data_IF_155621277400
#
_entry.id   IF_155621277400
#
_cell.length_a   1.000
_cell.length_b   1.000
_cell.length_c   1.000
_cell.angle_alpha   90.00
_cell.angle_beta   90.00
_cell.angle_gamma   90.00
#
_symmetry.space_group_name_H-M   'P 1'
#
loop_
_entity.id
_entity.type
_entity.pdbx_description
1 polymer ?
#
# COMPACT_ATOMS: atom_id res chain seq x y z
N UNK A 1 -12.63 15.77 1.37
CA UNK A 1 -13.28 14.84 0.35
C UNK A 1 -12.43 15.50 -0.93
N UNK A 2 -12.17 14.71 -1.89
CA UNK A 2 -11.45 14.98 -3.35
C UNK A 2 -13.03 16.09 -4.01
N UNK A 3 -12.49 16.64 -4.81
CA UNK A 3 -13.43 17.10 -6.24
C UNK A 3 -13.87 16.30 -7.16
N UNK A 4 -14.83 15.72 -7.59
CA UNK A 4 -15.13 15.10 -8.95
C UNK A 4 -13.80 14.90 -9.76
N UNK A 5 -13.13 16.18 -10.27
CA UNK A 5 -12.47 16.30 -10.98
C UNK A 5 -11.30 15.63 -10.58
N UNK A 6 -11.00 15.23 -9.52
CA UNK A 6 -9.75 14.93 -8.63
C UNK A 6 -9.51 13.63 -8.91
N UNK A 7 -10.94 13.25 -8.24
CA UNK A 7 -11.56 11.62 -8.86
C UNK A 7 -10.90 11.02 -9.91
N UNK A 8 -11.61 11.75 -10.84
CA UNK A 8 -11.16 11.36 -12.60
C UNK A 8 -9.97 11.23 -13.00
N UNK A 9 -9.23 12.22 -12.11
CA UNK A 9 -7.46 12.58 -12.60
C UNK A 9 -7.13 11.06 -11.61
N UNK A 10 -7.57 10.93 -10.41
CA UNK A 10 -7.05 9.22 -10.02
C UNK A 10 -7.47 8.19 -10.87
N UNK A 11 -8.64 8.10 -11.34
CA UNK A 11 -9.21 7.17 -11.87
C UNK A 11 -8.53 7.27 -13.03
N UNK A 12 -8.06 7.93 -13.96
CA UNK A 12 -7.17 7.75 -15.08
C UNK A 12 -5.71 7.17 -15.01
N UNK A 13 -5.43 7.48 -14.26
CA UNK A 13 -3.85 7.54 -13.90
C UNK A 13 -3.59 5.84 -13.36
N UNK A 14 -4.88 5.63 -12.91
CA UNK A 14 -5.04 3.89 -12.07
C UNK A 14 -5.52 3.27 -13.40
N UNK A 15 -6.40 3.89 -14.09
CA UNK A 15 -6.92 2.87 -15.20
C UNK A 15 -5.79 2.82 -16.42
N UNK A 16 -4.93 3.58 -16.94
CA UNK A 16 -3.81 3.86 -17.33
C UNK A 16 -2.75 2.41 -17.55
N UNK A 17 -2.17 2.68 -15.70
CA UNK A 17 -1.48 1.74 -15.18
C UNK A 17 -1.88 0.60 -15.06
N UNK A 18 -3.11 0.32 -14.74
CA UNK A 18 -3.97 -1.00 -15.00
C UNK A 18 -3.81 -1.80 -16.21
N UNK A 19 -4.18 -0.99 -17.22
CA UNK A 19 -3.77 -1.72 -18.50
C UNK A 19 -2.30 -2.24 -18.90
N UNK A 20 -1.99 -1.05 -18.27
CA UNK A 20 -0.02 -1.66 -18.58
C UNK A 20 0.34 -2.92 -17.45
N UNK A 21 0.03 -2.87 -16.37
CA UNK A 21 0.31 -3.48 -15.33
C UNK A 21 -0.30 -4.79 -16.23
N UNK A 22 -1.63 -5.27 -16.91
CA UNK A 22 -2.37 -6.50 -17.13
C UNK A 22 -1.63 -6.60 -18.34
N UNK A 23 -1.08 -5.79 -18.98
CA UNK A 23 -0.60 -6.70 -20.69
C UNK A 23 1.18 -6.81 -20.15
N UNK A 24 1.75 -6.64 -19.36
CA UNK A 24 3.23 -6.93 -18.51
C UNK A 24 2.70 -8.23 -18.41
N UNK A 25 1.52 -8.52 -17.37
CA UNK A 25 1.38 -10.05 -16.52
C UNK A 25 0.93 -11.00 -17.42
N UNK A 26 0.08 -10.79 -18.56
CA UNK A 26 -0.08 -11.21 -19.69
C UNK A 26 1.41 -12.43 -20.21
N UNK A 27 2.56 -11.40 -20.51
CA UNK A 27 2.98 -11.88 -20.83
C UNK A 27 4.35 -12.35 -20.09
N UNK A 28 4.05 -12.72 -18.97
CA UNK A 28 4.91 -13.30 -17.87
C UNK A 28 4.00 -14.52 -17.19
N UNK A 29 3.10 -14.63 -17.68
CA UNK A 29 1.91 -15.31 -16.83
C UNK A 29 2.51 -17.32 -17.56
N UNK A 30 2.93 -17.62 -16.35
CA UNK A 30 2.99 -19.09 -16.70
C UNK A 30 1.63 -19.83 -16.60
N UNK A 31 1.21 -20.09 -17.82
CA UNK A 31 0.15 -21.08 -18.30
C UNK A 31 -0.02 -21.99 -17.75
N UNK A 32 -0.43 -22.50 -16.89
CA UNK A 32 -0.41 -23.86 -16.57
C UNK A 32 -1.35 -24.47 -17.28
N UNK A 33 -1.50 -25.67 -18.10
CA UNK A 33 -1.86 -26.05 -19.18
C UNK A 33 -2.97 -27.21 -18.99
N UNK A 34 -2.82 -27.35 -17.38
CA UNK A 34 -3.85 -28.48 -16.79
C UNK A 34 -4.83 -27.87 -16.28
N UNK A 35 -5.27 -26.77 -16.29
CA UNK A 35 -6.57 -26.34 -15.20
C UNK A 35 -6.88 -24.76 -16.48
N UNK A 36 -8.19 -24.95 -16.87
CA UNK A 36 -9.26 -24.17 -17.64
C UNK A 36 -9.23 -23.34 -16.31
N UNK A 37 -8.58 -22.57 -16.43
CA UNK A 37 -9.10 -21.02 -15.55
C UNK A 37 -10.10 -20.21 -15.94
N UNK A 38 -11.49 -20.27 -15.50
CA UNK A 38 -12.70 -19.61 -16.14
C UNK A 38 -12.26 -18.15 -15.41
N UNK A 39 -11.58 -17.31 -16.40
CA UNK A 39 -11.81 -16.01 -15.80
C UNK A 39 -13.10 -15.00 -15.87
N UNK A 40 -14.00 -15.06 -15.23
CA UNK A 40 -15.08 -14.37 -15.60
C UNK A 40 -14.46 -12.67 -15.25
N UNK A 41 -14.57 -11.63 -16.03
CA UNK A 41 -14.46 -10.31 -15.74
C UNK A 41 -15.13 -9.81 -14.59
N UNK A 42 -14.37 -9.02 -13.41
CA UNK A 42 -15.46 -8.48 -12.37
C UNK A 42 -16.13 -6.96 -12.94
N UNK A 43 -17.60 -7.54 -12.87
CA UNK A 43 -18.45 -6.05 -12.85
C UNK A 43 -17.68 -4.43 -12.66
N UNK A 44 -16.56 -4.75 -12.06
CA UNK A 44 -16.04 -3.08 -11.21
C UNK A 44 -14.63 -3.60 -11.81
N UNK A 45 -14.08 -2.81 -12.19
CA UNK A 45 -12.59 -2.60 -13.18
C UNK A 45 -11.47 -2.41 -11.68
N UNK A 46 -10.36 -3.10 -12.06
CA UNK A 46 -9.16 -2.80 -10.95
C UNK A 46 -8.88 -1.44 -10.25
N UNK A 47 -9.22 -0.66 -11.90
CA UNK A 47 -8.98 1.02 -11.24
C UNK A 47 -9.81 1.38 -10.32
N UNK A 48 -11.51 1.11 -10.83
CA UNK A 48 -12.72 1.68 -9.48
C UNK A 48 -12.40 1.23 -8.15
N UNK A 49 -11.61 -0.28 -8.18
CA UNK A 49 -11.41 -0.35 -7.18
C UNK A 49 -10.35 0.15 -6.19
N UNK A 50 -9.19 0.58 -6.57
CA UNK A 50 -8.14 1.33 -5.82
C UNK A 50 -8.92 2.10 -6.06
N UNK A 51 -9.80 3.27 -6.73
CA UNK A 51 -9.93 4.74 -6.06
C UNK A 51 -10.64 4.84 -5.22
N UNK A 52 -11.71 3.72 -5.26
CA UNK A 52 -12.09 3.93 -4.28
C UNK A 52 -11.88 3.20 -2.99
N UNK A 53 -10.34 2.43 -2.83
CA UNK A 53 -9.92 2.51 -1.80
C UNK A 53 -8.91 3.98 -0.84
N UNK A 54 -8.12 4.64 -1.86
CA UNK A 54 -7.72 6.15 -2.13
C UNK A 54 -8.72 6.56 -1.52
N UNK A 55 -9.63 6.77 -2.18
CA UNK A 55 -11.47 7.59 -1.52
C UNK A 55 -11.33 7.76 -0.13
N UNK A 56 -11.40 6.27 0.26
CA UNK A 56 -11.62 5.87 1.63
C UNK A 56 -10.62 6.37 2.68
N UNK A 57 -9.79 6.44 2.12
CA UNK A 57 -8.46 7.11 3.48
C UNK A 57 -8.32 8.39 3.20
N UNK A 58 -8.65 8.96 2.48
CA UNK A 58 -9.01 10.77 2.06
C UNK A 58 -10.23 10.74 3.07
N UNK A 59 -11.42 9.87 3.02
CA UNK A 59 -12.82 10.25 3.37
C UNK A 59 -12.81 10.75 4.65
N UNK A 60 -11.86 9.81 5.81
CA UNK A 60 -12.06 10.79 7.54
C UNK A 60 -12.87 9.42 7.80
N UNK A 61 -13.35 8.52 6.89
CA UNK A 61 -14.18 7.09 7.63
C UNK A 61 -13.56 6.44 8.34
N UNK A 62 -13.70 5.86 9.32
CA UNK A 62 -13.17 4.76 9.97
C UNK A 62 -13.53 3.35 9.59
N UNK A 63 -14.55 3.14 9.13
CA UNK A 63 -14.94 1.91 8.50
C UNK A 63 -14.88 1.93 7.02
N UNK A 64 -14.31 0.84 6.27
CA UNK A 64 -14.44 0.59 5.25
C UNK A 64 -15.69 0.46 4.65
N UNK A 65 -16.74 -0.57 5.14
CA UNK A 65 -18.19 -0.44 4.99
C UNK A 65 -19.13 -0.03 4.99
N UNK A 66 -18.67 1.11 5.86
CA UNK A 66 -19.61 2.09 6.52
C UNK A 66 -19.47 3.66 4.56
N UNK A 67 -18.16 3.16 4.37
CA UNK A 67 -17.72 4.22 3.87
C UNK A 67 -18.41 3.56 1.98
N UNK A 68 -17.80 2.39 1.80
CA UNK A 68 -18.22 2.06 1.01
C UNK A 68 -20.09 2.26 0.26
N UNK A 69 -20.71 1.63 1.15
CA UNK A 69 -22.32 1.56 1.60
C UNK A 69 -22.98 2.89 1.30
N UNK A 70 -22.46 3.89 2.23
CA UNK A 70 -22.45 5.05 2.09
C UNK A 70 -22.15 6.39 1.53
N UNK A 71 -21.03 6.17 1.06
CA UNK A 71 -20.91 6.90 -0.07
C UNK A 71 -20.58 6.34 -1.70
N UNK A 72 -20.19 5.19 -1.56
CA UNK A 72 -20.02 4.97 -3.33
C UNK A 72 -21.46 4.13 -3.46
N UNK A 73 -21.94 3.80 -3.24
CA UNK A 73 -23.23 3.24 -3.78
C UNK A 73 -24.46 4.21 -3.45
N UNK A 74 -24.06 4.90 -2.62
CA UNK A 74 -25.38 5.75 -2.67
C UNK A 74 -24.78 7.69 -3.29
N UNK A 75 -23.93 7.81 -2.89
CA UNK A 75 -23.75 9.54 -3.43
C UNK A 75 -22.63 9.39 -4.47
N UNK A 76 -22.24 8.46 -4.47
CA UNK A 76 -20.99 8.45 -6.00
C UNK A 76 -21.42 7.88 -6.83
N UNK A 77 -22.49 7.14 -7.23
CA UNK A 77 -23.33 6.18 -8.13
C UNK A 77 -22.96 6.66 -9.60
N UNK A 78 -22.97 7.79 -9.94
CA UNK A 78 -23.02 8.84 -10.82
C UNK A 78 -21.38 8.34 -11.29
N UNK A 79 -20.22 8.35 -10.40
CA UNK A 79 -18.71 7.79 -10.80
C UNK A 79 -18.65 6.25 -10.52
N UNK A 80 -19.53 5.85 -10.16
CA UNK A 80 -19.09 4.00 -10.22
C UNK A 80 -21.14 3.54 -10.28
N UNK A 81 -21.32 3.57 -11.37
CA UNK A 81 -22.07 3.00 -11.96
C UNK A 81 -22.68 1.18 -11.41
N UNK A 82 -21.56 0.43 -11.34
CA UNK A 82 -21.66 -0.50 -11.47
C UNK A 82 -21.11 -1.30 -10.94
N UNK A 83 -21.31 -0.53 -9.05
CA UNK A 83 -21.22 -1.23 -8.39
C UNK A 83 -21.28 -2.55 -7.62
N UNK A 84 -20.59 -3.12 -6.50
CA UNK A 84 -20.82 -5.16 -6.58
C UNK A 84 -21.41 -4.76 -5.11
N UNK A 85 -21.62 -6.10 -4.36
CA UNK A 85 -22.02 -6.05 -3.07
C UNK A 85 -20.98 -5.60 -2.40
N UNK A 86 -20.86 -5.57 -0.69
CA UNK A 86 -19.85 -5.21 -0.30
C UNK A 86 -18.44 -6.17 0.24
N UNK A 87 -19.37 -7.18 0.37
CA UNK A 87 -18.44 -8.85 0.41
C UNK A 87 -17.63 -8.89 -1.23
N UNK A 88 -18.62 -9.14 -2.22
CA UNK A 88 -17.61 -9.04 -3.40
C UNK A 88 -16.68 -7.86 -3.84
N UNK A 89 -16.71 -6.58 -2.88
CA UNK A 89 -15.46 -5.40 -2.80
C UNK A 89 -14.42 -6.14 -1.94
N UNK A 90 -14.67 -6.35 -1.18
CA UNK A 90 -13.54 -7.56 -0.28
C UNK A 90 -12.89 -8.44 -0.84
N UNK A 91 -13.50 -8.94 -1.61
CA UNK A 91 -12.73 -10.53 -2.17
C UNK A 91 -12.03 -9.79 -3.21
N UNK A 92 -12.57 -8.35 -4.24
CA UNK A 92 -11.55 -7.68 -5.37
C UNK A 92 -10.36 -6.75 -5.05
N UNK A 93 -10.51 -6.22 -3.55
CA UNK A 93 -9.40 -5.71 -2.84
C UNK A 93 -8.22 -6.83 -3.00
N UNK A 94 -8.47 -7.76 -2.53
CA UNK A 94 -7.14 -8.79 -2.53
C UNK A 94 -6.43 -8.74 -3.92
N UNK A 95 -7.13 -8.65 -4.84
CA UNK A 95 -6.52 -8.55 -6.14
C UNK A 95 -6.01 -7.68 -6.96
N UNK A 96 -6.18 -6.55 -6.19
CA UNK A 96 -5.79 -5.31 -6.29
C UNK A 96 -4.61 -4.92 -5.33
N UNK A 97 -3.90 -5.40 -4.58
CA UNK A 97 -3.24 -5.31 -3.50
C UNK A 97 -1.96 -5.00 -3.84
N UNK A 98 -1.44 -6.01 -4.58
CA UNK A 98 -0.48 -5.63 -5.56
C UNK A 98 -0.37 -4.80 -6.53
N UNK A 99 -1.22 -4.74 -7.64
CA UNK A 99 -1.29 -3.55 -8.13
C UNK A 99 -1.29 -1.67 -7.85
N UNK A 100 -2.26 -1.99 -6.99
CA UNK A 100 -1.91 -0.90 -5.78
C UNK A 100 -0.78 -0.38 -5.29
N UNK A 101 -0.06 -1.12 -4.91
CA UNK A 101 1.67 -1.09 -4.04
C UNK A 101 2.62 -0.54 -5.64
N UNK A 102 2.38 -1.84 -6.89
CA UNK A 102 3.20 -1.08 -7.85
C UNK A 102 2.81 0.25 -8.29
N UNK A 103 1.37 0.81 -8.31
CA UNK A 103 0.71 2.20 -8.65
C UNK A 103 1.42 3.46 -7.68
N UNK A 104 1.27 2.81 -6.49
CA UNK A 104 2.33 4.31 -5.37
C UNK A 104 3.56 3.84 -5.74
N UNK A 105 4.13 2.95 -5.81
CA UNK A 105 5.52 3.23 -6.35
C UNK A 105 6.06 3.57 -7.99
N UNK A 106 5.33 3.14 -8.45
CA UNK A 106 5.49 3.59 -9.84
C UNK A 106 5.02 5.47 -10.47
N UNK A 107 4.35 6.04 -9.84
CA UNK A 107 3.35 6.67 -10.54
C UNK A 107 3.23 7.65 -9.31
N UNK A 108 2.56 7.35 -7.76
CA UNK A 108 2.74 8.43 -7.16
C UNK A 108 3.82 9.04 -6.26
N UNK A 109 5.19 8.43 -6.36
CA UNK A 109 6.14 9.00 -5.42
C UNK A 109 6.58 9.97 -6.27
N UNK A 110 6.99 10.97 -5.07
CA UNK A 110 7.67 12.10 -5.18
C UNK A 110 9.54 12.27 -5.76
N UNK A 111 9.59 13.16 -6.07
CA UNK A 111 10.97 13.45 -6.43
C UNK A 111 12.17 13.73 -5.08
N UNK A 112 13.29 13.23 -5.10
CA UNK A 112 14.35 13.49 -4.10
C UNK A 112 14.46 14.63 -4.69
N UNK A 113 14.91 16.15 -3.59
CA UNK A 113 15.14 17.14 -3.70
C UNK A 113 16.51 17.73 -2.75
N UNK A 114 17.46 16.98 -2.31
CA UNK A 114 18.40 17.09 -1.80
C UNK A 114 18.48 17.04 -0.54
N UNK A 115 17.07 17.27 0.20
CA UNK A 115 16.68 16.77 1.32
C UNK A 115 15.68 15.61 2.21
N UNK A 116 15.83 14.97 2.21
CA UNK A 116 15.46 13.67 2.70
C UNK A 116 15.31 13.09 4.20
N UNK A 117 13.92 12.65 4.78
CA UNK A 117 13.60 11.88 6.00
C UNK A 117 13.79 10.50 5.94
N UNK A 118 13.68 10.20 7.14
CA UNK A 118 13.75 8.63 7.14
C UNK A 118 13.01 8.22 8.57
N UNK A 119 11.98 7.33 8.92
CA UNK A 119 11.21 7.15 9.95
C UNK A 119 10.96 5.75 9.61
N UNK A 120 10.06 5.10 10.54
CA UNK A 120 9.53 3.98 11.30
C UNK A 120 8.79 3.93 11.66
N UNK A 121 7.67 3.14 11.01
CA UNK A 121 6.56 3.31 12.11
C UNK A 121 5.84 1.71 12.25
N UNK A 122 5.52 1.40 13.58
CA UNK A 122 5.27 -0.44 13.98
C UNK A 122 3.76 -0.48 13.21
N UNK A 123 3.39 -1.53 12.49
CA UNK A 123 2.13 -2.04 11.89
C UNK A 123 1.64 -3.22 12.97
N UNK A 124 0.79 -3.06 13.97
CA UNK A 124 0.38 -3.79 14.62
C UNK A 124 -1.19 -4.87 14.52
N UNK A 125 -0.34 -5.80 14.26
CA UNK A 125 -1.32 -7.15 13.76
C UNK A 125 -2.79 -7.06 14.64
N UNK A 126 -1.92 -7.60 15.97
CA UNK A 126 -3.02 -8.23 17.17
C UNK A 126 -2.31 -7.41 17.95
N UNK A 127 -3.46 -7.64 19.36
CA UNK A 127 -2.78 -7.40 20.80
C UNK A 127 -1.53 -8.62 21.10
N UNK A 128 -0.63 -8.36 21.34
CA UNK A 128 0.12 -9.46 22.67
C UNK A 128 -0.68 -10.77 22.92
N UNK A 129 -1.32 -10.45 23.39
CA UNK A 129 -2.20 -11.56 24.44
C UNK A 129 -2.87 -12.16 23.16
N UNK A 130 -3.19 -12.15 21.95
CA UNK A 130 -3.17 -12.72 20.70
C UNK A 130 -2.85 -13.58 20.04
N UNK A 131 -1.87 -13.41 20.25
CA UNK A 131 -0.09 -13.42 19.37
C UNK A 131 -0.52 -15.16 18.67
N UNK A 132 -0.79 -15.76 19.97
CA UNK A 132 -1.06 -17.66 19.74
C UNK A 132 -1.83 -18.11 18.90
N UNK A 133 -3.26 -17.05 18.95
CA UNK A 133 -4.20 -17.25 18.38
C UNK A 133 -4.84 -16.95 16.73
N UNK A 134 -3.54 -16.14 16.59
CA UNK A 134 -3.47 -15.48 15.44
C UNK A 134 -2.72 -16.22 14.35
N UNK A 135 -3.66 -16.10 13.21
CA UNK A 135 -3.25 -17.56 12.22
C UNK A 135 -3.01 -16.96 10.82
N UNK A 136 -3.43 -15.73 10.40
CA UNK A 136 -3.53 -15.10 9.28
C UNK A 136 -2.04 -14.49 8.79
N UNK A 137 -0.98 -13.67 9.76
CA UNK A 137 0.33 -13.44 9.59
C UNK A 137 1.22 -14.27 10.44
N UNK A 138 0.65 -15.92 10.58
CA UNK A 138 1.48 -16.87 11.15
C UNK A 138 2.86 -17.03 10.26
N UNK A 139 3.77 -16.75 10.53
CA UNK A 139 5.31 -16.96 10.35
C UNK A 139 6.01 -15.84 9.61
N UNK A 140 5.22 -15.32 9.13
CA UNK A 140 5.78 -13.47 8.51
C UNK A 140 5.59 -12.72 8.98
N UNK A 141 4.81 -12.06 10.54
CA UNK A 141 4.50 -11.05 11.49
C UNK A 141 5.83 -11.52 12.65
N UNK A 142 6.23 -10.67 12.60
CA UNK A 142 7.33 -10.45 13.96
C UNK A 142 6.67 -10.07 15.02
N UNK A 143 7.55 -10.62 16.23
CA UNK A 143 7.97 -9.64 17.47
C UNK A 143 8.76 -8.45 17.59
N UNK A 144 8.22 -7.38 17.69
CA UNK A 144 9.02 -6.33 17.55
C UNK A 144 9.28 -5.33 18.94
N UNK A 145 10.02 -4.50 19.21
CA UNK A 145 10.15 -3.14 20.15
C UNK A 145 10.16 -1.81 19.85
N UNK A 146 8.86 -0.80 20.27
CA UNK A 146 8.98 0.39 19.77
C UNK A 146 9.33 0.71 20.56
N UNK A 147 9.20 2.60 20.77
CA UNK A 147 9.04 3.44 21.60
C UNK A 147 8.13 3.31 22.85
N UNK A 148 6.81 2.64 22.35
CA UNK A 148 5.42 2.07 22.63
C UNK A 148 5.61 1.02 23.40
N UNK A 149 6.68 0.24 23.11
CA UNK A 149 7.14 -1.10 24.00
C UNK A 149 6.95 -2.45 23.03
N UNK A 150 7.15 -3.40 23.29
CA UNK A 150 6.03 -4.38 22.72
C UNK A 150 5.12 -4.76 21.72
N UNK A 151 5.19 -4.95 20.54
CA UNK A 151 4.16 -5.45 19.31
C UNK A 151 4.30 -6.70 18.54
N UNK A 152 3.49 -7.41 17.96
CA UNK A 152 3.68 -7.87 16.81
C UNK A 152 2.99 -7.55 15.69
N UNK A 153 3.60 -8.17 14.57
CA UNK A 153 3.68 -7.27 13.50
C UNK A 153 4.52 -6.96 12.69
N UNK A 154 4.69 -5.89 11.64
CA UNK A 154 5.58 -5.37 10.83
C UNK A 154 5.93 -3.85 11.26
N UNK A 155 7.34 -3.50 10.34
CA UNK A 155 7.40 -2.29 10.70
C UNK A 155 7.18 -1.45 8.88
N UNK A 156 6.62 -0.45 8.95
CA UNK A 156 6.50 0.31 7.69
C UNK A 156 7.71 1.08 7.93
N UNK A 157 8.79 1.58 6.94
CA UNK A 157 9.62 2.07 7.14
C UNK A 157 9.77 3.11 5.32
N UNK A 158 9.54 4.45 6.07
CA UNK A 158 8.93 5.52 4.95
C UNK A 158 10.65 6.80 4.70
N UNK A 159 10.93 7.07 3.51
CA UNK A 159 11.38 8.23 3.14
C UNK A 159 11.09 9.16 2.42
N UNK A 160 10.87 10.48 2.79
CA UNK A 160 9.52 11.65 2.34
C UNK A 160 10.99 12.90 1.78
N UNK A 161 10.48 13.43 1.36
CA UNK A 161 11.35 14.76 1.07
C UNK A 161 11.07 15.72 2.20
N UNK A 162 11.43 16.91 2.11
CA UNK A 162 11.05 18.40 2.71
C UNK A 162 9.57 19.26 2.45
N UNK A 163 8.93 18.39 1.28
CA UNK A 163 7.88 18.99 1.16
C UNK A 163 6.50 17.95 1.46
N UNK A 164 7.51 16.83 2.28
CA UNK A 164 6.28 15.45 2.73
C UNK A 164 5.93 14.65 1.81
N UNK A 165 6.77 14.82 0.37
CA UNK A 165 6.38 13.43 -0.75
C UNK A 165 7.16 12.33 -0.11
N UNK A 166 6.06 11.32 -0.59
CA UNK A 166 6.87 9.70 -0.40
C UNK A 166 7.77 9.88 -1.13
N UNK A 167 9.34 9.33 -0.97
CA UNK A 167 9.66 8.82 -2.07
C UNK A 167 10.35 7.42 -2.42
N UNK A 168 10.04 6.73 -1.33
CA UNK A 168 10.25 5.11 -0.97
C UNK A 168 9.66 4.55 0.18
N UNK A 169 8.93 3.32 0.43
CA UNK A 169 8.61 2.98 1.27
C UNK A 169 8.79 1.08 1.46
N UNK A 170 9.04 0.03 2.59
CA UNK A 170 9.48 -0.55 3.16
C UNK A 170 8.78 -1.40 3.74
N UNK A 171 7.91 -2.40 3.70
CA UNK A 171 7.51 -2.98 4.73
C UNK A 171 8.53 -4.56 5.25
N UNK A 172 8.61 -4.21 6.23
CA UNK A 172 9.67 -5.83 7.44
C UNK A 172 9.00 -5.68 8.03
N UNK A 173 9.61 -7.61 8.73
CA UNK A 173 8.64 -8.18 10.06
C UNK A 173 8.98 -7.49 11.36
N UNK A 174 8.38 -7.05 12.31
CA UNK A 174 8.48 -6.20 13.45
C UNK A 174 9.74 -6.39 14.08
N UNK A 175 10.56 -7.49 13.66
CA UNK A 175 12.02 -7.82 14.75
C UNK A 175 12.95 -7.31 13.71
N UNK A 176 12.80 -6.87 12.37
CA UNK A 176 13.91 -5.78 11.88
C UNK A 176 14.39 -4.75 12.39
N UNK A 177 15.66 -4.55 12.32
CA UNK A 177 16.37 -3.42 12.67
C UNK A 177 15.96 -1.97 11.97
N UNK A 178 15.86 -0.99 12.38
CA UNK A 178 15.31 0.36 11.55
C UNK A 178 16.39 0.66 10.34
N UNK A 179 17.49 0.70 10.74
CA UNK A 179 18.72 0.72 10.17
C UNK A 179 18.99 -0.23 8.88
N UNK A 180 18.38 -1.37 8.79
CA UNK A 180 18.20 -2.19 7.86
C UNK A 180 17.96 -2.12 6.64
N UNK A 181 17.13 -1.10 6.65
CA UNK A 181 16.61 -1.44 5.24
C UNK A 181 17.39 -0.08 4.19
N UNK A 182 18.06 0.79 5.23
CA UNK A 182 18.95 1.73 4.84
C UNK A 182 20.01 1.11 3.76
N UNK A 183 20.53 -0.13 3.85
CA UNK A 183 21.49 -0.85 3.71
C UNK A 183 21.20 -2.06 1.94
N UNK A 184 19.75 -1.64 1.56
CA UNK A 184 18.92 -2.06 0.81
C UNK A 184 19.17 -1.22 -0.83
N UNK A 185 20.29 -1.18 -1.45
CA UNK A 185 19.89 -0.47 -2.87
C UNK A 185 18.53 0.14 -3.23
N UNK A 186 18.02 -0.82 -3.62
CA UNK A 186 16.65 -0.35 -3.70
C UNK A 186 15.56 0.62 -2.89
N UNK A 187 15.77 0.34 -1.62
CA UNK A 187 15.21 1.55 -1.09
C UNK A 187 16.00 2.94 -0.88
N UNK A 188 17.27 3.61 -1.39
CA UNK A 188 17.60 4.05 -1.29
C UNK A 188 18.41 4.73 -2.54
N UNK A 189 18.06 4.11 -3.49
CA UNK A 189 19.15 4.35 -4.42
C UNK A 189 18.75 5.76 -5.54
N UNK A 190 17.28 6.00 -5.15
CA UNK A 190 16.99 7.55 -5.88
C UNK A 190 17.54 8.78 -4.64
N UNK A 191 17.97 8.88 -3.56
CA UNK A 191 18.39 9.18 -2.68
C UNK A 191 19.68 10.36 -2.60
N UNK A 192 19.64 11.71 -3.02
CA UNK A 192 20.79 12.23 -2.75
C UNK A 192 20.76 13.12 -1.72
N UNK A 193 22.01 14.33 -1.79
CA UNK A 193 21.87 14.90 -0.83
C UNK A 193 22.08 14.48 1.05
N UNK A 194 20.94 15.00 1.49
CA UNK A 194 21.35 14.79 3.35
C UNK A 194 20.23 14.26 3.43
N UNK A 195 20.38 12.61 4.15
CA UNK A 195 19.36 11.57 4.77
C UNK A 195 19.23 12.14 6.05
N UNK A 196 18.31 12.79 6.67
CA UNK A 196 17.94 12.75 8.23
C UNK A 196 17.02 11.76 8.91
N UNK A 197 17.56 11.25 9.83
CA UNK A 197 17.16 10.57 10.71
C UNK A 197 16.82 10.23 12.14
N UNK A 198 16.06 9.98 12.95
CA UNK A 198 16.09 10.07 14.67
C UNK A 198 17.39 9.22 15.03
N UNK A 199 17.87 9.36 16.45
CA UNK A 199 19.10 9.19 16.77
C UNK A 199 19.24 7.35 16.33
N UNK A 200 18.09 6.51 16.29
CA UNK A 200 17.90 5.13 16.03
C UNK A 200 18.77 4.66 14.83
N UNK A 201 18.87 5.67 14.15
CA UNK A 201 19.26 5.34 12.97
C UNK A 201 21.23 5.31 12.56
N UNK A 202 21.34 6.03 13.79
CA UNK A 202 22.82 6.29 13.62
C UNK A 202 23.92 4.88 14.19
N UNK A 203 24.51 4.79 12.88
CA UNK A 203 25.68 3.39 13.07
C UNK A 203 26.65 3.61 12.22
N UNK A 204 28.40 3.09 12.67
CA UNK A 204 29.38 2.95 12.21
C UNK A 204 29.40 2.74 11.30
N UNK A 205 28.54 1.51 10.40
CA UNK A 205 28.38 1.11 8.71
C UNK A 205 27.55 1.62 8.16
N UNK A 206 26.63 2.81 8.43
CA UNK A 206 25.97 3.75 7.40
C UNK A 206 26.99 5.27 7.09
N UNK A 207 28.01 5.30 8.06
CA UNK A 207 28.47 6.62 7.32
C UNK A 207 30.30 6.01 7.32
#
# INVERSE_FOLDING_TARGET
MFTEDKVTEIFFMADEFCGFFDSRMEKYALRDHKKRIYHRESTMSKSEIMVIIILFHNSGYRCMKHFYVEQVCRHMRHLFPKVVSYNRFVELERDVAIPLALFIKKVLLGKCTGISFVDSTPLRVCRNQRIHIHKVFKGIAQRGKCSLGWFFGFKLHLICNEKGELLNFMITPGDVDDRRPLEYKAFVDFIYGKLVGDRGYISKNLF
#
